data_IF_449089270549
#
_entry.id   IF_449089270549
#
_cell.length_a   1.000
_cell.length_b   1.000
_cell.length_c   1.000
_cell.angle_alpha   90.00
_cell.angle_beta   90.00
_cell.angle_gamma   90.00
#
_symmetry.space_group_name_H-M   'P 1'
#
loop_
_entity.id
_entity.type
_entity.pdbx_description
1 polymer ?
#
# COMPACT_ATOMS: atom_id res chain seq x y z
N UNK A 1 3.59 25.69 -24.76
CA UNK A 1 3.80 24.59 -23.70
C UNK A 1 2.90 24.37 -23.03
N UNK A 2 2.25 23.03 -22.63
CA UNK A 2 1.72 22.81 -21.83
C UNK A 2 2.10 22.70 -20.58
N UNK A 3 1.36 22.89 -19.08
CA UNK A 3 1.97 22.75 -18.06
C UNK A 3 2.47 21.52 -17.49
N UNK A 4 3.58 20.91 -17.01
CA UNK A 4 4.24 19.96 -16.47
C UNK A 4 3.20 19.25 -15.25
N UNK A 5 2.74 18.33 -16.09
CA UNK A 5 1.51 16.94 -15.92
C UNK A 5 1.19 16.81 -14.41
N UNK A 6 0.26 17.27 -13.91
CA UNK A 6 -0.22 16.93 -12.85
C UNK A 6 -1.34 15.66 -13.20
N UNK A 7 -0.21 14.57 -12.63
CA UNK A 7 -0.70 13.13 -12.50
C UNK A 7 -1.75 12.74 -11.95
N UNK A 8 -2.91 12.27 -12.71
CA UNK A 8 -3.89 12.07 -11.57
C UNK A 8 -3.91 10.83 -10.29
N UNK A 9 -3.53 11.39 -9.15
CA UNK A 9 -3.77 10.84 -8.02
C UNK A 9 -5.00 9.86 -7.96
N UNK A 10 -4.44 9.05 -8.60
CA UNK A 10 -5.19 7.73 -8.48
C UNK A 10 -4.99 7.10 -6.88
N UNK A 11 -6.10 6.43 -6.80
CA UNK A 11 -6.01 5.37 -5.23
C UNK A 11 -4.57 4.55 -5.38
N UNK A 12 -4.40 4.02 -4.63
CA UNK A 12 -3.27 2.99 -4.85
C UNK A 12 -3.68 1.82 -3.86
N UNK A 13 -3.57 0.99 -4.78
CA UNK A 13 -4.34 -0.79 -4.35
C UNK A 13 -3.03 -1.20 -3.44
N UNK A 14 -2.70 -2.07 -2.67
CA UNK A 14 -2.21 -2.79 -1.95
C UNK A 14 -2.25 -4.33 -1.53
N UNK A 15 -1.81 -5.10 -2.41
CA UNK A 15 -2.19 -6.53 -2.30
C UNK A 15 -1.12 -6.95 -1.11
N UNK A 16 -1.65 -7.37 0.18
CA UNK A 16 -1.14 -7.93 1.30
C UNK A 16 -1.57 -9.21 1.67
N UNK A 17 -0.05 -10.49 1.72
CA UNK A 17 -0.63 -11.35 2.30
C UNK A 17 -0.72 -11.03 3.65
N UNK A 18 -1.32 -11.86 4.51
CA UNK A 18 -1.86 -11.49 5.75
C UNK A 18 -0.76 -12.62 6.88
N UNK A 19 0.11 -13.70 5.59
CA UNK A 19 0.14 -15.39 6.40
C UNK A 19 -0.66 -16.32 6.66
N UNK A 20 0.13 -17.46 7.51
CA UNK A 20 -0.37 -18.78 7.43
C UNK A 20 -1.45 -18.23 8.39
N UNK A 21 -1.73 -16.71 9.16
CA UNK A 21 -2.76 -17.20 10.70
C UNK A 21 -1.85 -16.20 12.45
N UNK A 22 -0.53 -16.38 12.20
CA UNK A 22 0.11 -15.53 13.33
C UNK A 22 0.02 -14.45 12.72
N UNK A 23 -0.42 -13.60 13.55
CA UNK A 23 0.12 -12.01 12.76
C UNK A 23 1.04 -11.56 13.06
N UNK A 24 2.11 -12.20 14.00
CA UNK A 24 3.61 -11.84 13.82
C UNK A 24 4.42 -11.85 12.91
N UNK A 25 3.52 -13.15 11.98
CA UNK A 25 4.43 -13.76 10.38
C UNK A 25 3.63 -12.80 9.19
N UNK A 26 3.06 -11.75 9.47
CA UNK A 26 3.37 -10.43 8.98
C UNK A 26 4.40 -9.64 8.44
N UNK A 27 4.46 -9.40 7.14
CA UNK A 27 5.81 -8.48 6.84
C UNK A 27 5.37 -7.12 7.36
N UNK A 28 6.63 -6.38 7.47
CA UNK A 28 6.61 -5.24 8.47
C UNK A 28 5.96 -4.13 7.18
N UNK A 29 6.47 -4.11 5.87
CA UNK A 29 5.94 -3.39 4.81
C UNK A 29 3.96 -3.66 5.17
N UNK A 30 3.45 -5.19 4.67
CA UNK A 30 2.09 -5.28 4.76
C UNK A 30 1.56 -4.41 6.84
N UNK A 31 1.98 -4.73 7.16
CA UNK A 31 1.80 -4.08 8.73
C UNK A 31 1.76 -2.23 8.38
N UNK A 32 2.73 -1.87 8.06
CA UNK A 32 2.79 -0.66 7.58
C UNK A 32 1.22 -0.18 6.37
N UNK A 33 0.97 -0.87 5.48
CA UNK A 33 0.26 -0.10 4.60
C UNK A 33 -0.94 -0.19 5.29
N UNK A 34 -1.13 -1.78 5.98
CA UNK A 34 -2.41 -1.63 6.87
C UNK A 34 -2.76 -0.60 8.43
N UNK A 35 -1.93 0.17 8.67
CA UNK A 35 -1.30 1.03 9.77
C UNK A 35 -2.10 2.61 9.00
N UNK A 36 -2.05 2.51 7.55
CA UNK A 36 -2.30 3.55 6.95
C UNK A 36 -3.53 3.58 5.98
N UNK A 37 -3.78 2.66 6.25
CA UNK A 37 -5.64 2.50 5.48
C UNK A 37 -6.08 3.46 6.59
#
# INVERSE_FOLDING_TARGET
>A
MPPAHEQPSYGKVFLVGAGPGDPELITLKGLRSLRKA
#
